data_IF_489139959924
#
_entry.id   IF_489139959924
#
_cell.length_a   1.000
_cell.length_b   1.000
_cell.length_c   1.000
_cell.angle_alpha   90.00
_cell.angle_beta   90.00
_cell.angle_gamma   90.00
#
_symmetry.space_group_name_H-M   'P 1'
#
loop_
_entity.id
_entity.type
_entity.pdbx_description
1 polymer ?
#
# COMPACT_ATOMS: atom_id res chain seq x y z
N UNK A 1 2.21 -21.99 5.51
CA UNK A 1 0.83 -21.67 4.49
C UNK A 1 2.09 -21.04 3.41
N UNK A 2 1.63 -21.02 1.99
CA UNK A 2 2.92 -21.08 1.24
C UNK A 2 2.35 -19.37 0.57
N UNK A 3 2.71 -18.50 1.10
CA UNK A 3 2.64 -16.96 0.84
C UNK A 3 2.49 -16.83 -0.51
N UNK A 4 1.63 -15.45 -1.02
CA UNK A 4 1.75 -15.40 -2.47
C UNK A 4 3.28 -15.05 -2.45
N UNK A 5 3.81 -14.55 -3.69
CA UNK A 5 5.61 -14.60 -3.55
C UNK A 5 5.40 -13.27 -4.98
N UNK A 6 4.67 -13.01 -5.46
CA UNK A 6 4.58 -11.69 -6.75
C UNK A 6 2.84 -11.11 -7.03
N UNK A 7 2.28 -11.96 -7.65
CA UNK A 7 0.75 -11.81 -8.25
C UNK A 7 0.00 -13.01 -7.90
N UNK A 8 -1.21 -11.85 -7.52
CA UNK A 8 -2.76 -12.56 -6.49
C UNK A 8 -3.76 -12.12 -7.82
N UNK A 9 -4.32 -13.67 -8.45
CA UNK A 9 -5.25 -13.45 -9.19
C UNK A 9 -6.47 -12.61 -8.21
N UNK A 10 -7.67 -11.91 -8.86
CA UNK A 10 -8.69 -11.33 -7.91
C UNK A 10 -9.62 -11.89 -7.10
N UNK A 11 -9.61 -13.53 -7.61
CA UNK A 11 -10.43 -14.87 -7.19
C UNK A 11 -10.16 -14.76 -5.99
N UNK A 12 -8.98 -15.48 -5.77
CA UNK A 12 -7.88 -16.04 -5.12
C UNK A 12 -7.87 -14.36 -4.10
N UNK A 13 -7.56 -13.59 -4.38
CA UNK A 13 -7.96 -12.92 -3.23
C UNK A 13 -8.91 -12.42 -2.49
N UNK A 14 -10.25 -12.98 -3.34
CA UNK A 14 -11.25 -12.24 -2.67
C UNK A 14 -11.98 -13.47 -1.70
N UNK A 15 -10.98 -14.98 -2.07
CA UNK A 15 -11.87 -16.06 -1.47
C UNK A 15 -10.40 -15.34 0.45
N UNK A 16 -9.86 -14.97 0.12
CA UNK A 16 -8.71 -14.43 1.28
C UNK A 16 -9.07 -13.50 2.09
N UNK A 17 -10.23 -12.24 1.84
CA UNK A 17 -10.04 -11.20 2.36
C UNK A 17 -10.46 -11.11 3.98
N UNK A 18 -10.71 -12.36 4.73
CA UNK A 18 -11.68 -12.57 6.35
C UNK A 18 -10.28 -12.98 7.04
N UNK A 19 -9.11 -13.64 6.19
CA UNK A 19 -8.05 -13.51 6.80
C UNK A 19 -7.49 -12.48 7.85
N UNK A 20 -7.01 -13.08 8.76
CA UNK A 20 -6.55 -11.77 9.73
C UNK A 20 -5.02 -11.31 9.42
N UNK A 21 -4.23 -12.60 9.00
CA UNK A 21 -2.82 -12.39 8.50
C UNK A 21 -2.95 -11.52 7.09
N UNK A 22 -3.93 -10.89 6.58
CA UNK A 22 -3.87 -10.21 5.48
C UNK A 22 -4.04 -8.80 5.31
N UNK A 23 -3.27 -8.23 4.95
CA UNK A 23 -3.42 -6.78 4.41
C UNK A 23 -3.44 -6.16 2.91
N UNK A 24 -4.53 -5.92 2.68
CA UNK A 24 -4.63 -5.05 1.42
C UNK A 24 -4.04 -3.57 1.50
N UNK A 25 -3.88 -3.53 0.71
CA UNK A 25 -3.20 -1.84 0.64
C UNK A 25 -3.30 -1.30 -0.70
N UNK A 26 -4.16 -0.02 -0.57
CA UNK A 26 -4.79 0.62 -1.69
C UNK A 26 -3.37 1.61 -1.80
N UNK A 27 -2.78 1.36 -2.98
CA UNK A 27 -1.86 2.74 -3.43
C UNK A 27 -1.88 3.22 -4.85
N UNK A 28 -3.32 3.54 -5.36
CA UNK A 28 -3.64 4.58 -6.09
C UNK A 28 -2.96 5.55 -6.50
N UNK A 29 -1.99 6.34 -7.68
CA UNK A 29 -1.76 7.57 -7.17
C UNK A 29 -1.77 8.21 -9.15
N UNK A 30 -1.90 8.95 -8.82
CA UNK A 30 -2.04 9.98 -10.02
C UNK A 30 -0.87 11.22 -10.34
N UNK A 31 0.17 11.01 -11.07
CA UNK A 31 1.18 11.81 -11.13
C UNK A 31 0.76 13.49 -10.82
N UNK A 32 -0.49 13.77 -11.79
CA UNK A 32 -0.60 14.93 -12.19
C UNK A 32 -2.21 15.37 -10.53
N UNK A 33 -2.06 14.57 -9.99
CA UNK A 33 -3.17 14.75 -8.96
C UNK A 33 -3.02 13.93 -7.77
N UNK A 34 -2.07 14.59 -6.53
CA UNK A 34 -1.76 13.59 -5.65
C UNK A 34 -2.66 13.25 -4.55
N UNK A 35 -3.94 13.88 -4.56
CA UNK A 35 -5.00 14.04 -3.92
C UNK A 35 -6.22 12.69 -4.59
N UNK A 36 -6.04 12.28 -5.27
CA UNK A 36 -6.55 11.13 -6.31
C UNK A 36 -7.07 10.05 -5.28
N UNK A 37 -5.72 9.44 -5.29
CA UNK A 37 -5.63 8.33 -4.59
C UNK A 37 -6.31 8.27 -3.15
N UNK A 38 -5.87 9.13 -2.58
CA UNK A 38 -7.15 9.40 -1.32
C UNK A 38 -8.50 9.13 -1.61
N UNK A 39 -9.15 10.23 -2.60
CA UNK A 39 -9.71 10.67 -2.80
C UNK A 39 -10.59 9.00 -3.53
N UNK A 40 -10.26 8.75 -4.04
CA UNK A 40 -10.51 7.30 -4.67
C UNK A 40 -10.54 6.15 -4.03
N UNK A 41 -10.14 5.75 -2.69
CA UNK A 41 -9.89 4.96 -1.98
C UNK A 41 -11.21 5.40 -1.14
N UNK A 42 -11.45 6.60 -0.64
CA UNK A 42 -12.64 7.08 0.10
C UNK A 42 -13.97 6.89 -0.49
N UNK A 43 -14.22 6.86 -2.00
CA UNK A 43 -15.05 6.59 -2.86
C UNK A 43 -15.42 4.96 -2.93
N UNK A 44 -14.14 4.46 -3.10
CA UNK A 44 -14.71 2.77 -3.09
C UNK A 44 -13.20 2.38 -3.36
N UNK A 45 -13.14 0.89 -2.51
CA UNK A 45 -11.93 0.00 -2.23
C UNK A 45 -12.50 -0.94 -1.88
N UNK A 46 -11.52 -1.92 -1.87
CA UNK A 46 -11.71 -3.53 -1.74
C UNK A 46 -11.80 -3.41 -0.25
N UNK A 47 -12.86 -3.91 0.40
CA UNK A 47 -13.27 -4.14 1.70
C UNK A 47 -11.72 -4.19 2.83
N UNK A 48 -11.97 -4.05 3.54
CA UNK A 48 -10.82 -3.78 4.63
C UNK A 48 -9.39 -3.20 3.82
N UNK A 49 -9.66 -2.44 2.76
CA UNK A 49 -8.52 -1.95 2.23
C UNK A 49 -7.82 -0.86 3.08
N UNK A 50 -6.43 -1.16 3.57
CA UNK A 50 -5.78 0.58 4.36
C UNK A 50 -5.03 1.72 2.51
N UNK A 51 -5.23 2.66 3.22
CA UNK A 51 -4.45 3.45 1.88
C UNK A 51 -3.20 3.83 2.50
N UNK A 52 -1.80 3.54 2.26
CA UNK A 52 -0.83 4.54 1.48
C UNK A 52 -0.33 5.11 0.23
N UNK A 53 -0.06 6.56 0.64
CA UNK A 53 -0.01 8.16 -0.04
C UNK A 53 1.46 7.65 -0.38
N UNK A 54 1.64 7.84 -1.98
CA UNK A 54 2.74 7.75 -2.54
C UNK A 54 3.94 8.70 -1.89
N UNK A 55 3.63 9.81 -1.57
CA UNK A 55 4.56 10.95 -1.46
C UNK A 55 4.67 10.78 -0.27
N UNK A 56 3.51 10.76 0.73
CA UNK A 56 3.63 10.85 2.59
C UNK A 56 4.15 9.43 2.89
N UNK A 57 3.88 8.60 2.75
CA UNK A 57 3.80 7.47 3.28
C UNK A 57 4.94 6.08 2.75
N UNK A 58 5.14 6.68 1.45
CA UNK A 58 6.21 5.51 0.97
C UNK A 58 7.39 6.23 0.22
N UNK A 59 7.40 7.70 0.33
CA UNK A 59 8.45 8.77 -0.02
C UNK A 59 8.96 8.94 0.78
N UNK A 60 10.60 9.66 0.38
CA UNK A 60 10.95 11.01 1.42
C UNK A 60 11.37 12.11 0.46
N UNK A 61 10.10 13.15 -0.28
CA UNK A 61 10.37 14.20 -0.93
C UNK A 61 11.75 15.11 -0.40
N UNK A 62 11.35 14.95 0.87
CA UNK A 62 12.13 16.22 1.54
C UNK A 62 14.34 15.62 0.92
N UNK A 63 14.32 14.45 0.50
CA UNK A 63 15.96 13.82 -0.65
C UNK A 63 16.05 14.63 -1.35
N UNK A 64 16.88 15.74 -1.53
CA UNK A 64 17.24 16.39 -3.09
C UNK A 64 18.16 15.46 -3.68
N UNK A 65 18.13 15.49 -5.15
CA UNK A 65 18.97 14.61 -5.72
C UNK A 65 19.00 13.34 -5.72
N UNK A 66 17.58 12.73 -5.30
CA UNK A 66 17.53 11.53 -5.08
C UNK A 66 16.64 10.66 -6.15
N UNK A 67 15.86 11.69 -6.82
CA UNK A 67 14.92 11.42 -7.96
C UNK A 67 13.44 11.90 -7.33
N UNK A 68 12.61 11.43 -7.87
CA UNK A 68 11.09 11.69 -7.97
C UNK A 68 10.47 11.73 -6.42
N UNK A 69 10.67 10.43 -6.21
CA UNK A 69 9.82 9.62 -4.82
C UNK A 69 10.85 8.90 -3.93
N UNK A 70 12.02 9.44 -3.47
CA UNK A 70 13.10 8.36 -2.98
C UNK A 70 12.61 7.64 -2.32
N UNK A 71 13.38 6.31 -1.51
CA UNK A 71 12.77 5.53 -0.55
C UNK A 71 12.88 6.46 0.86
N UNK A 72 12.09 6.29 1.85
CA UNK A 72 12.19 6.61 2.96
C UNK A 72 13.51 6.27 3.93
N UNK A 73 13.66 6.50 5.27
CA UNK A 73 14.56 5.63 5.99
C UNK A 73 13.73 4.38 5.96
N UNK A 74 14.73 3.41 6.71
CA UNK A 74 13.96 2.42 7.57
C UNK A 74 13.24 2.57 8.73
N UNK A 75 13.38 3.31 9.34
CA UNK A 75 12.75 3.20 10.54
C UNK A 75 11.14 4.20 9.89
N UNK A 76 11.13 5.12 9.20
CA UNK A 76 10.14 5.74 9.03
C UNK A 76 9.54 5.04 7.93
N UNK A 77 9.70 4.09 6.79
CA UNK A 77 9.19 2.81 6.85
C UNK A 77 8.14 1.83 7.18
N UNK A 78 8.75 1.30 8.43
CA UNK A 78 8.76 0.65 9.36
C UNK A 78 7.09 1.49 10.55
N UNK A 79 7.13 2.86 10.79
CA UNK A 79 6.59 3.00 11.42
C UNK A 79 5.26 3.10 10.42
N UNK A 80 5.42 3.65 9.15
CA UNK A 80 4.14 3.76 8.27
C UNK A 80 3.57 2.43 8.31
N UNK A 81 4.33 1.18 8.19
CA UNK A 81 4.05 0.07 7.95
C UNK A 81 3.02 -0.63 9.07
N UNK A 82 3.65 -0.39 10.32
CA UNK A 82 2.90 -0.40 11.56
C UNK A 82 1.61 0.38 11.70
N UNK A 83 1.56 1.96 11.63
CA UNK A 83 -0.17 2.50 11.69
C UNK A 83 -0.77 1.70 10.13
N UNK A 84 -0.51 1.25 9.15
CA UNK A 84 -0.70 0.50 8.26
C UNK A 84 -2.00 -1.24 8.74
N UNK A 85 -1.14 -1.69 10.37
CA UNK A 85 -1.60 -2.81 10.72
C UNK A 85 -0.29 -3.69 10.14
N UNK A 86 0.46 -3.73 9.32
CA UNK A 86 1.33 -4.68 8.99
C UNK A 86 2.96 -5.09 9.53
N UNK A 87 2.81 -6.14 10.20
CA UNK A 87 4.29 -6.65 10.60
C UNK A 87 4.89 -7.85 9.79
N UNK A 88 5.70 -8.57 10.65
CA UNK A 88 6.63 -9.41 9.54
C UNK A 88 5.69 -10.97 9.22
N UNK A 89 4.73 -11.12 10.03
CA UNK A 89 4.04 -12.29 9.57
C UNK A 89 2.55 -11.78 8.69
N UNK A 90 2.73 -10.89 8.52
CA UNK A 90 1.58 -10.30 7.47
C UNK A 90 1.60 -10.54 6.41
N UNK A 91 0.69 -10.85 5.33
CA UNK A 91 0.81 -11.01 4.48
C UNK A 91 0.24 -9.92 3.43
N UNK A 92 0.70 -9.22 2.67
CA UNK A 92 0.49 -7.86 1.73
C UNK A 92 0.20 -8.50 0.63
N UNK A 93 -0.82 -7.53 0.17
CA UNK A 93 -1.16 -7.39 -1.59
C UNK A 93 -1.42 -5.75 -1.45
N UNK A 94 -0.57 -5.73 -2.17
CA UNK A 94 -0.94 -3.77 -2.98
C UNK A 94 -1.41 -4.04 -3.97
N UNK A 95 -2.35 -3.19 -4.44
CA UNK A 95 -2.70 -2.84 -5.60
C UNK A 95 -2.78 -1.19 -6.09
N UNK A 96 -2.83 -1.11 -7.51
CA UNK A 96 -3.53 0.34 -7.75
C UNK A 96 -4.54 0.41 -8.97
N UNK A 97 -4.99 1.42 -9.70
CA UNK A 97 -5.85 1.02 -10.18
C UNK A 97 -5.37 0.75 -12.45
N UNK A 98 -4.15 0.38 -12.37
CA UNK A 98 -3.63 -0.23 -13.66
C UNK A 98 -3.65 -1.86 -13.92
#
# INVERSE_FOLDING_TARGET
MSGWKTIVAAETLAIALQRPDLVVVDCRHRINDPGFGQSAWVSNHIPGAVFAHLDRDLSDTSRVGAGRHPLPSADRLCATLGRLGIDPETQVVAYDER
#
